data_IF_727861235476
#
_entry.id   IF_727861235476
#
_cell.length_a   1.000
_cell.length_b   1.000
_cell.length_c   1.000
_cell.angle_alpha   90.00
_cell.angle_beta   90.00
_cell.angle_gamma   90.00
#
_symmetry.space_group_name_H-M   'P 1'
#
loop_
_entity.id
_entity.type
_entity.pdbx_description
1 polymer ?
#
# COMPACT_ATOMS: atom_id res chain seq x y z
N UNK A 1 12.87 1.25 29.49
CA UNK A 1 12.39 1.53 28.15
C UNK A 1 13.26 1.11 27.36
N UNK A 2 12.94 0.68 25.70
CA UNK A 2 14.49 0.06 24.93
C UNK A 2 14.60 1.57 24.51
N UNK A 3 16.39 1.16 24.90
CA UNK A 3 17.32 2.53 24.00
C UNK A 3 17.49 2.15 22.60
N UNK A 4 17.94 3.30 22.31
CA UNK A 4 18.79 2.90 20.70
C UNK A 4 19.72 2.04 20.97
N UNK A 5 20.45 1.49 21.71
CA UNK A 5 22.02 0.99 21.78
C UNK A 5 21.24 -0.49 21.68
N UNK A 6 20.16 -0.47 22.88
CA UNK A 6 19.66 -2.16 22.77
C UNK A 6 18.98 -2.71 21.64
N UNK A 7 18.05 -1.77 20.64
CA UNK A 7 18.21 -2.69 19.48
C UNK A 7 18.96 -2.76 18.40
N UNK A 8 19.93 -2.53 18.59
CA UNK A 8 21.62 -2.84 18.00
C UNK A 8 22.24 -4.14 18.04
N UNK A 9 21.41 -4.73 19.40
CA UNK A 9 22.06 -6.26 20.03
C UNK A 9 21.00 -7.22 20.68
N UNK A 10 19.75 -6.48 20.44
CA UNK A 10 18.65 -7.22 20.80
C UNK A 10 17.75 -7.62 19.75
N UNK A 11 17.53 -9.08 19.03
CA UNK A 11 16.76 -9.23 18.22
C UNK A 11 15.74 -10.52 18.39
N UNK A 12 15.10 -10.29 19.56
CA UNK A 12 14.56 -11.39 20.19
C UNK A 12 13.28 -10.61 20.83
N UNK A 13 11.71 -10.42 20.92
CA UNK A 13 10.71 -9.68 21.50
C UNK A 13 10.99 -10.05 22.65
N UNK A 14 11.13 -10.85 23.33
CA UNK A 14 11.64 -11.10 24.93
C UNK A 14 12.48 -10.57 25.82
N UNK A 15 13.81 -10.04 24.90
CA UNK A 15 14.69 -8.85 25.28
C UNK A 15 14.07 -8.11 25.90
N UNK A 16 12.97 -7.43 25.74
CA UNK A 16 11.90 -5.95 25.62
C UNK A 16 11.02 -6.10 26.41
N UNK A 17 10.86 -4.98 27.41
CA UNK A 17 9.79 -5.06 28.15
C UNK A 17 8.78 -4.44 27.34
N UNK A 18 7.43 -4.50 27.28
CA UNK A 18 6.73 -3.78 26.39
C UNK A 18 5.75 -2.82 27.51
N UNK A 19 5.66 -2.09 27.14
CA UNK A 19 4.82 -0.72 27.91
C UNK A 19 3.35 -1.70 28.67
N UNK A 20 2.90 -1.24 29.85
CA UNK A 20 1.67 -1.57 29.85
C UNK A 20 0.65 -0.72 29.85
N UNK A 21 -0.53 -0.49 30.13
CA UNK A 21 -1.59 0.67 29.97
C UNK A 21 -1.15 1.44 31.09
N UNK A 22 -1.19 0.60 32.54
CA UNK A 22 -0.70 1.05 33.95
C UNK A 22 0.41 1.77 33.81
N UNK A 23 1.59 1.52 33.50
CA UNK A 23 3.18 1.78 33.30
C UNK A 23 3.01 3.63 32.44
N UNK A 24 2.39 3.42 31.35
CA UNK A 24 1.81 4.57 30.44
C UNK A 24 1.56 5.33 31.86
N UNK A 25 0.69 5.05 32.33
CA UNK A 25 -0.25 6.50 32.99
C UNK A 25 0.74 7.25 34.18
N UNK A 26 1.49 6.23 34.17
CA UNK A 26 2.36 6.41 35.36
C UNK A 26 3.27 7.82 34.77
N UNK A 27 4.20 7.23 33.40
CA UNK A 27 4.81 7.79 33.12
C UNK A 27 3.90 9.17 32.40
N UNK A 28 2.66 9.54 32.16
CA UNK A 28 2.39 10.75 31.94
C UNK A 28 2.10 11.54 33.21
N UNK A 29 1.44 10.71 34.26
CA UNK A 29 1.77 11.80 35.35
C UNK A 29 3.07 12.47 35.56
N UNK A 30 4.10 11.65 35.65
CA UNK A 30 5.37 12.44 35.52
C UNK A 30 5.75 12.98 34.77
N UNK A 31 5.41 13.29 33.86
CA UNK A 31 5.62 13.93 32.16
C UNK A 31 4.54 15.36 32.31
N UNK A 32 3.30 15.53 33.27
CA UNK A 32 2.94 16.32 33.47
C UNK A 32 3.20 17.39 34.68
N UNK A 33 3.80 16.49 35.97
CA UNK A 33 4.73 17.06 37.01
C UNK A 33 6.28 17.44 36.25
N UNK A 34 7.00 17.29 35.53
CA UNK A 34 8.47 17.40 34.58
C UNK A 34 8.54 16.98 33.32
N UNK A 35 7.93 18.51 32.35
CA UNK A 35 8.60 18.39 31.18
C UNK A 35 9.80 17.76 30.42
N UNK A 36 10.92 17.85 31.14
CA UNK A 36 12.08 16.91 31.11
C UNK A 36 12.29 15.84 30.64
N UNK A 37 10.77 14.95 31.42
CA UNK A 37 10.86 13.62 31.38
C UNK A 37 10.62 13.23 29.74
N UNK A 38 9.56 14.30 28.94
CA UNK A 38 8.90 13.72 27.92
C UNK A 38 9.93 12.78 27.11
N UNK A 39 10.98 13.05 26.77
CA UNK A 39 12.17 12.27 26.16
C UNK A 39 12.88 11.44 26.43
N UNK A 40 12.93 10.97 28.06
CA UNK A 40 13.41 10.08 29.28
C UNK A 40 12.40 9.15 28.85
N UNK A 41 10.89 9.10 28.97
CA UNK A 41 9.26 8.22 28.24
C UNK A 41 9.08 8.04 27.30
N UNK A 42 9.71 9.17 25.86
CA UNK A 42 8.52 9.31 24.87
C UNK A 42 7.27 8.96 25.04
N UNK A 43 6.88 10.34 25.77
CA UNK A 43 5.21 10.64 26.24
C UNK A 43 5.65 12.15 25.92
N UNK A 44 4.71 12.80 25.62
CA UNK A 44 4.45 13.85 25.07
C UNK A 44 3.53 14.64 26.22
N UNK A 45 2.11 14.05 25.51
CA UNK A 45 0.81 14.49 26.84
C UNK A 45 -0.21 13.78 26.42
N UNK A 46 -1.04 14.00 27.59
CA UNK A 46 -2.19 13.20 27.39
C UNK A 46 -2.97 13.51 26.36
N UNK A 47 -3.46 12.35 25.32
CA UNK A 47 -4.23 11.78 24.27
C UNK A 47 -6.11 12.27 24.74
N UNK A 48 -6.81 13.01 23.90
CA UNK A 48 -7.53 13.22 24.04
C UNK A 48 -8.27 12.15 23.95
N UNK A 49 -8.11 10.90 23.19
CA UNK A 49 -8.64 9.63 23.44
C UNK A 49 -8.62 8.83 24.44
N UNK A 50 -7.72 9.14 25.48
CA UNK A 50 -7.99 8.80 26.49
C UNK A 50 -9.38 8.89 27.84
N UNK A 51 -9.30 10.10 26.92
CA UNK A 51 -10.78 10.61 27.81
C UNK A 51 -12.16 8.86 27.54
N UNK A 52 -11.71 8.44 26.24
CA UNK A 52 -12.72 7.62 26.46
C UNK A 52 -13.00 6.10 27.24
N UNK A 53 -13.95 5.97 27.79
CA UNK A 53 -14.07 4.74 28.64
C UNK A 53 -13.26 3.65 28.50
N UNK A 54 -13.65 3.05 26.94
CA UNK A 54 -13.27 1.77 26.36
C UNK A 54 -12.16 1.94 25.30
N UNK A 55 -11.38 2.89 25.36
CA UNK A 55 -10.32 3.73 24.55
C UNK A 55 -8.53 3.18 25.76
N UNK A 56 -8.07 2.55 25.25
CA UNK A 56 -6.54 2.44 25.55
C UNK A 56 -5.54 2.42 24.81
N UNK A 57 -4.93 3.92 24.60
CA UNK A 57 -3.60 4.07 23.86
C UNK A 57 -2.45 3.12 23.75
N UNK A 58 -2.15 2.11 24.62
CA UNK A 58 -1.24 1.44 24.40
C UNK A 58 -2.18 -0.09 23.64
N UNK A 59 -2.85 -0.69 24.41
CA UNK A 59 -4.12 -1.58 23.14
C UNK A 59 -4.32 -1.01 21.80
N UNK A 60 -5.07 -0.22 21.89
CA UNK A 60 -6.12 0.90 20.49
C UNK A 60 -5.41 1.18 19.98
N UNK A 61 -4.30 0.93 19.55
CA UNK A 61 -3.39 2.48 18.09
C UNK A 61 -2.19 1.23 18.03
N UNK A 62 -2.90 0.24 16.68
CA UNK A 62 -1.89 -0.75 15.99
C UNK A 62 -1.06 -0.50 15.13
N UNK A 63 0.19 -0.91 14.73
CA UNK A 63 1.17 -0.03 14.17
C UNK A 63 0.76 -0.21 12.84
N UNK A 64 1.40 0.49 11.86
CA UNK A 64 1.30 0.95 10.71
C UNK A 64 2.22 0.53 9.73
N UNK A 65 1.82 -0.61 9.07
CA UNK A 65 3.18 -1.66 8.31
C UNK A 65 2.90 -0.94 7.06
N UNK A 66 2.07 -0.36 6.48
CA UNK A 66 2.56 0.70 4.81
C UNK A 66 3.73 1.52 5.40
N UNK A 67 3.84 2.17 6.31
CA UNK A 67 4.92 3.38 6.62
C UNK A 67 6.11 2.70 7.07
N UNK A 68 6.08 1.57 7.98
CA UNK A 68 6.97 0.93 8.68
C UNK A 68 7.73 0.08 7.38
N UNK A 69 7.34 -0.43 6.18
CA UNK A 69 7.99 -1.01 5.66
C UNK A 69 8.06 -0.23 4.42
N UNK A 70 7.06 0.19 3.68
CA UNK A 70 6.87 0.43 2.16
C UNK A 70 7.65 2.37 2.19
N UNK A 71 7.56 3.05 3.46
CA UNK A 71 8.48 4.10 3.75
C UNK A 71 9.34 3.85 4.38
N UNK A 72 9.70 3.02 4.95
CA UNK A 72 10.82 3.00 5.47
C UNK A 72 11.75 1.70 5.36
N UNK A 73 11.70 0.77 5.79
CA UNK A 73 12.71 -0.52 5.92
C UNK A 73 12.73 -0.90 4.68
N UNK A 74 11.88 -0.95 3.74
CA UNK A 74 11.81 -2.05 2.12
C UNK A 74 12.77 -0.77 1.29
N UNK A 75 12.78 0.36 0.94
CA UNK A 75 13.16 1.17 0.46
C UNK A 75 14.69 1.59 0.79
N UNK A 76 15.27 1.32 1.94
CA UNK A 76 16.44 1.35 2.46
C UNK A 76 17.52 0.20 2.14
N UNK A 77 16.50 -0.85 2.12
CA UNK A 77 17.29 -2.47 1.66
C UNK A 77 17.81 -2.36 0.30
N UNK A 78 16.43 -2.14 -0.39
CA UNK A 78 16.41 -2.33 -1.68
C UNK A 78 17.49 -0.55 -2.20
N UNK A 79 18.05 0.06 -1.67
CA UNK A 79 18.89 0.79 -1.85
C UNK A 79 20.08 0.07 -1.53
N UNK A 80 20.09 -0.30 -0.33
CA UNK A 80 21.41 -0.73 0.09
C UNK A 80 22.12 -2.34 -0.58
N UNK A 81 21.04 -2.82 -1.06
CA UNK A 81 21.58 -4.52 -1.60
C UNK A 81 21.85 -3.83 -3.34
N UNK A 82 21.12 -2.68 -3.96
CA UNK A 82 21.43 -2.88 -5.40
C UNK A 82 22.74 -1.82 -5.31
N UNK A 83 23.12 -0.74 -4.18
CA UNK A 83 24.41 -0.17 -4.54
C UNK A 83 25.65 -1.24 -4.23
N UNK A 84 25.33 -2.53 -2.95
CA UNK A 84 26.37 -3.39 -2.95
C UNK A 84 26.43 -4.17 -4.19
N UNK A 85 25.50 -4.38 -5.29
CA UNK A 85 25.73 -5.37 -6.50
C UNK A 85 26.41 -4.51 -7.22
N UNK A 86 25.96 -3.22 -7.17
CA UNK A 86 27.16 -2.32 -8.50
C UNK A 86 28.15 -2.05 -8.35
N UNK A 87 28.77 -2.20 -6.45
CA UNK A 87 29.96 -2.10 -6.28
C UNK A 87 30.91 -3.22 -6.57
N UNK A 88 30.20 -4.55 -6.44
CA UNK A 88 30.41 -6.08 -6.88
C UNK A 88 30.53 -6.42 -8.10
N UNK A 89 30.03 -5.57 -8.84
CA UNK A 89 30.38 -5.73 -10.57
C UNK A 89 29.57 -6.52 -11.18
N UNK A 90 28.11 -7.06 -10.21
CA UNK A 90 26.96 -7.88 -11.19
C UNK A 90 26.66 -7.17 -12.15
N UNK A 91 26.01 -5.50 -12.04
CA UNK A 91 25.00 -4.93 -12.61
C UNK A 91 25.80 -3.17 -13.05
N UNK A 92 25.09 -2.69 -13.61
CA UNK A 92 25.59 -1.26 -13.45
C UNK A 92 24.28 -0.44 -13.21
N UNK A 93 24.39 1.21 -12.71
CA UNK A 93 23.78 1.57 -12.52
C UNK A 93 22.37 2.19 -13.66
N UNK A 94 23.13 2.10 -15.06
CA UNK A 94 22.57 1.99 -16.05
C UNK A 94 21.35 0.77 -16.82
N UNK A 95 21.93 -0.41 -16.13
CA UNK A 95 21.66 -1.43 -16.25
C UNK A 95 20.37 -1.96 -15.52
N UNK A 96 20.82 -0.99 -14.35
CA UNK A 96 19.76 -1.22 -13.22
C UNK A 96 18.33 -0.14 -13.90
N UNK A 97 18.67 0.84 -14.00
CA UNK A 97 17.61 1.85 -14.47
C UNK A 97 16.51 1.30 -16.02
N UNK A 98 17.62 0.88 -16.75
CA UNK A 98 16.97 0.61 -18.11
C UNK A 98 15.97 -0.81 -17.69
N UNK A 99 16.59 -1.61 -17.13
CA UNK A 99 15.26 -2.62 -16.64
C UNK A 99 14.44 -2.37 -15.84
N UNK A 100 14.43 -1.21 -15.40
CA UNK A 100 13.14 -0.85 -14.42
C UNK A 100 12.13 -0.25 -15.33
N UNK A 101 13.14 0.65 -16.85
CA UNK A 101 12.04 1.37 -17.66
C UNK A 101 11.60 0.39 -18.43
N UNK A 102 12.46 -0.71 -18.93
CA UNK A 102 11.82 -1.77 -19.98
C UNK A 102 11.07 -2.80 -20.05
N UNK A 103 10.92 -2.68 -18.22
CA UNK A 103 10.07 -4.07 -17.82
C UNK A 103 8.71 -3.98 -17.91
N UNK A 104 8.23 -4.98 -18.40
CA UNK A 104 6.48 -5.06 -18.57
C UNK A 104 5.53 -5.32 -17.84
N UNK A 105 5.41 -4.00 -17.54
CA UNK A 105 4.66 -4.00 -16.38
C UNK A 105 3.22 -4.31 -16.45
N UNK A 106 2.42 -5.10 -15.52
CA UNK A 106 0.98 -5.48 -15.52
C UNK A 106 0.11 -4.51 -15.72
N UNK A 107 -1.05 -4.37 -15.71
CA UNK A 107 -2.21 -3.52 -15.71
C UNK A 107 -2.55 -2.91 -13.97
N UNK A 108 -2.39 -4.03 -13.43
CA UNK A 108 -2.51 -3.07 -11.59
C UNK A 108 -0.98 -2.33 -11.58
N UNK A 109 0.25 -2.92 -11.96
CA UNK A 109 1.68 -2.16 -11.39
C UNK A 109 1.83 -0.38 -12.83
N UNK A 110 1.31 -0.77 -13.77
CA UNK A 110 1.60 0.53 -14.48
C UNK A 110 1.28 1.42 -14.22
N UNK A 111 -0.02 2.04 -13.20
CA UNK A 111 0.16 3.08 -12.41
C UNK A 111 1.17 3.34 -11.38
N UNK A 112 2.05 2.42 -10.88
CA UNK A 112 2.68 2.69 -10.07
C UNK A 112 4.23 2.29 -10.32
N UNK A 113 4.84 2.41 -11.59
CA UNK A 113 5.86 1.83 -11.88
C UNK A 113 6.89 2.64 -11.12
N UNK A 114 7.87 2.12 -10.99
CA UNK A 114 8.60 2.70 -10.12
C UNK A 114 10.03 3.75 -10.84
N UNK A 115 10.43 4.93 -10.30
CA UNK A 115 11.22 5.62 -10.97
C UNK A 115 12.59 5.60 -11.07
N UNK A 116 13.14 5.56 -11.78
CA UNK A 116 14.79 5.68 -11.94
C UNK A 116 15.37 6.34 -11.34
N UNK A 117 16.77 6.30 -11.23
CA UNK A 117 17.77 6.93 -10.04
C UNK A 117 18.39 7.73 -11.10
N UNK A 118 18.24 9.00 -10.38
CA UNK A 118 18.59 10.39 -11.44
C UNK A 118 19.71 10.67 -11.19
N UNK A 119 20.83 10.02 -10.43
CA UNK A 119 21.96 10.90 -9.41
C UNK A 119 23.35 10.01 -10.63
N UNK A 120 24.24 11.02 -10.37
CA UNK A 120 25.17 10.89 -11.09
C UNK A 120 26.57 10.25 -10.61
N UNK A 121 26.34 9.60 -8.98
CA UNK A 121 26.97 9.19 -8.72
C UNK A 121 26.22 8.01 -7.99
N UNK A 122 26.85 7.10 -7.22
CA UNK A 122 26.28 5.91 -6.98
C UNK A 122 26.41 6.40 -4.77
N UNK A 123 27.59 6.91 -4.91
CA UNK A 123 27.44 7.53 -2.89
C UNK A 123 26.04 8.65 -2.97
N UNK A 124 25.20 9.12 -3.82
CA UNK A 124 24.20 9.62 -4.30
C UNK A 124 23.49 9.01 -4.22
N UNK A 125 23.18 7.57 -4.50
CA UNK A 125 22.06 6.84 -4.88
C UNK A 125 21.07 7.00 -4.30
N UNK A 126 19.89 7.48 -4.96
CA UNK A 126 18.60 7.72 -4.36
C UNK A 126 17.56 7.00 -5.15
N UNK A 127 16.21 5.95 -4.92
CA UNK A 127 14.99 5.95 -5.43
C UNK A 127 14.18 6.29 -4.68
N UNK A 128 13.54 7.54 -4.77
CA UNK A 128 12.42 8.14 -4.89
C UNK A 128 11.13 7.83 -4.91
N UNK A 129 10.36 6.62 -3.94
CA UNK A 129 9.29 6.31 -4.52
C UNK A 129 8.32 6.89 -3.44
N UNK A 130 7.13 6.47 -4.10
CA UNK A 130 5.91 6.02 -3.02
C UNK A 130 5.74 5.08 -2.60
N UNK A 131 4.84 5.01 -1.46
CA UNK A 131 4.69 3.92 -0.87
C UNK A 131 4.19 2.37 -2.12
N UNK A 132 3.30 2.95 -3.19
CA UNK A 132 2.80 1.98 -3.71
C UNK A 132 4.24 1.58 -5.00
N UNK A 133 4.75 2.76 -4.92
CA UNK A 133 6.08 2.54 -6.05
C UNK A 133 6.93 1.41 -5.39
N UNK A 134 6.84 1.29 -4.19
CA UNK A 134 8.21 0.97 -2.94
C UNK A 134 7.44 -0.98 -3.05
N UNK A 135 5.94 -0.57 -3.13
CA UNK A 135 5.61 -2.06 -3.10
C UNK A 135 6.12 -2.77 -4.42
N UNK A 136 5.57 -1.90 -5.64
CA UNK A 136 5.64 -2.42 -7.50
C UNK A 136 7.13 -2.82 -7.07
N UNK A 137 7.70 -2.05 -7.14
CA UNK A 137 9.44 -2.35 -6.82
C UNK A 137 9.99 -3.38 -6.35
N UNK A 138 9.48 -3.50 -5.00
CA UNK A 138 9.96 -5.01 -4.26
C UNK A 138 9.33 -6.17 -4.64
N UNK A 139 8.19 -6.27 -5.81
CA UNK A 139 7.37 -7.58 -6.00
C UNK A 139 8.28 -8.02 -7.10
N UNK A 140 8.27 -6.85 -8.02
CA UNK A 140 9.23 -7.28 -9.10
C UNK A 140 10.48 -6.67 -9.61
N UNK A 141 11.17 -6.25 -8.40
CA UNK A 141 12.78 -6.53 -8.39
C UNK A 141 13.21 -7.89 -8.88
N UNK A 142 13.00 -8.65 -8.35
CA UNK A 142 13.70 -10.57 -8.54
C UNK A 142 13.46 -10.79 -9.89
N UNK A 143 12.14 -10.45 -10.64
CA UNK A 143 11.60 -10.72 -11.98
C UNK A 143 13.00 -9.77 -13.01
N UNK A 144 13.69 -8.86 -12.68
CA UNK A 144 13.93 -7.98 -12.89
C UNK A 144 15.82 -8.19 -13.20
N UNK A 145 16.40 -8.86 -12.41
CA UNK A 145 17.58 -8.83 -11.56
C UNK A 145 17.92 -10.10 -10.84
N UNK A 146 17.28 -11.08 -10.82
CA UNK A 146 17.40 -12.53 -10.29
C UNK A 146 18.76 -13.00 -11.30
N UNK A 147 18.57 -13.25 -12.88
CA UNK A 147 19.75 -13.87 -13.67
C UNK A 147 20.80 -12.98 -13.43
N UNK A 148 21.18 -11.95 -13.11
CA UNK A 148 22.90 -11.09 -12.72
C UNK A 148 22.92 -11.56 -11.52
N UNK A 149 22.21 -11.93 -10.53
CA UNK A 149 23.27 -12.63 -9.42
C UNK A 149 22.85 -13.91 -8.99
N UNK A 150 24.58 -14.18 -8.46
CA UNK A 150 24.85 -15.61 -8.52
C UNK A 150 23.74 -16.38 -6.96
N UNK A 151 23.34 -17.53 -7.27
CA UNK A 151 22.69 -18.50 -6.28
C UNK A 151 23.57 -18.47 -4.99
N UNK A 152 22.51 -18.35 -3.90
CA UNK A 152 23.30 -18.39 -2.34
C UNK A 152 24.07 -16.89 -1.67
N UNK A 153 23.92 -15.57 -2.95
CA UNK A 153 24.08 -14.33 -2.48
C UNK A 153 23.61 -14.09 -1.02
N UNK A 154 24.27 -13.77 0.06
CA UNK A 154 23.62 -13.08 0.97
C UNK A 154 22.92 -12.25 1.50
N UNK A 155 23.23 -10.88 0.59
CA UNK A 155 22.92 -9.85 0.61
C UNK A 155 21.16 -9.97 -0.17
N UNK A 156 21.35 -10.96 -1.62
CA UNK A 156 20.19 -11.03 -2.18
C UNK A 156 19.30 -11.86 -1.02
N UNK A 157 19.63 -12.76 -0.36
CA UNK A 157 18.47 -13.39 0.61
C UNK A 157 18.02 -13.05 1.68
N UNK A 158 18.77 -11.78 1.87
CA UNK A 158 18.45 -10.91 2.78
C UNK A 158 17.37 -10.34 2.29
N UNK A 159 17.31 -10.40 1.34
CA UNK A 159 16.64 -8.86 0.21
C UNK A 159 15.46 -9.74 0.22
N UNK A 160 15.40 -11.04 -0.31
CA UNK A 160 14.21 -11.91 -0.09
C UNK A 160 13.49 -12.12 1.01
N UNK A 161 13.98 -12.60 2.17
CA UNK A 161 13.87 -12.76 3.47
C UNK A 161 12.90 -11.52 3.83
N UNK A 162 13.23 -10.20 3.36
CA UNK A 162 12.34 -9.13 3.77
C UNK A 162 10.57 -9.51 3.02
N UNK A 163 11.39 -10.03 1.74
CA UNK A 163 10.46 -10.04 0.87
C UNK A 163 9.16 -10.62 1.61
N UNK A 164 9.66 -11.77 2.01
CA UNK A 164 8.80 -13.01 2.66
C UNK A 164 8.03 -12.12 4.10
N UNK A 165 8.89 -11.55 4.86
CA UNK A 165 8.21 -10.73 5.61
C UNK A 165 7.13 -10.18 5.29
N UNK A 166 7.11 -9.61 4.43
CA UNK A 166 6.19 -8.54 3.75
C UNK A 166 5.26 -9.32 3.04
N UNK A 167 4.97 -9.97 2.55
CA UNK A 167 4.40 -11.08 1.87
C UNK A 167 3.12 -11.60 3.14
N UNK A 168 4.09 -12.27 4.30
CA UNK A 168 3.08 -12.65 5.36
C UNK A 168 2.18 -11.14 5.81
N UNK A 169 3.22 -9.74 6.54
CA UNK A 169 2.32 -9.05 6.93
C UNK A 169 1.17 -8.17 6.29
N UNK A 170 0.95 -8.21 4.79
CA UNK A 170 0.33 -7.63 4.21
C UNK A 170 -0.33 -8.79 3.31
N UNK A 171 -0.88 -9.89 3.90
CA UNK A 171 -1.62 -10.77 2.98
C UNK A 171 -2.89 -10.65 3.78
N UNK A 172 -4.25 -10.51 3.58
CA UNK A 172 -5.88 -10.14 3.91
C UNK A 172 -5.63 -11.62 4.64
N UNK A 173 -5.47 -12.30 4.79
CA UNK A 173 -5.90 -13.22 6.07
C UNK A 173 -4.65 -13.93 6.07
N UNK A 174 -3.82 -14.00 7.01
CA UNK A 174 -3.08 -15.05 7.81
C UNK A 174 -3.35 -16.37 8.93
N UNK A 175 -2.90 -17.71 8.54
CA UNK A 175 -3.01 -18.62 9.49
C UNK A 175 -2.37 -18.41 10.92
N UNK A 176 -2.50 -18.95 11.88
CA UNK A 176 -1.89 -18.81 13.09
C UNK A 176 -0.64 -19.47 12.96
N UNK A 177 -0.16 -20.57 12.65
CA UNK A 177 1.05 -21.05 12.26
C UNK A 177 1.87 -19.96 11.71
N UNK A 178 1.15 -19.23 10.49
CA UNK A 178 2.17 -18.30 10.16
C UNK A 178 3.21 -17.45 11.17
N UNK A 179 2.19 -17.17 12.33
CA UNK A 179 3.03 -16.15 12.98
C UNK A 179 4.49 -16.19 13.83
N UNK A 180 4.76 -17.61 14.25
CA UNK A 180 5.76 -18.40 14.22
C UNK A 180 6.59 -18.55 13.41
N UNK A 181 6.32 -18.28 12.33
CA UNK A 181 6.92 -18.54 11.21
C UNK A 181 8.24 -17.14 10.62
N UNK A 182 6.59 -16.06 11.02
CA UNK A 182 7.16 -14.49 10.96
C UNK A 182 8.10 -13.88 12.36
N UNK A 183 8.17 -14.74 13.02
CA UNK A 183 8.73 -14.32 14.43
C UNK A 183 10.34 -15.01 13.88
N UNK A 184 10.18 -16.18 12.95
CA UNK A 184 11.77 -17.17 13.19
C UNK A 184 12.01 -16.03 12.04
N UNK A 185 11.42 -15.82 10.43
CA UNK A 185 12.33 -14.75 9.93
C UNK A 185 12.38 -13.55 10.53
N UNK A 186 11.88 -12.76 11.09
CA UNK A 186 11.99 -11.43 11.51
C UNK A 186 13.46 -11.60 12.60
N UNK A 187 13.70 -12.86 13.35
CA UNK A 187 14.59 -12.77 14.10
C UNK A 187 16.32 -12.90 12.83
N UNK A 188 16.05 -13.55 11.74
CA UNK A 188 16.93 -14.36 10.67
C UNK A 188 17.12 -12.75 10.43
N UNK A 189 16.30 -12.34 9.74
CA UNK A 189 16.64 -10.99 8.89
C UNK A 189 17.15 -10.15 9.37
N UNK A 190 17.14 -10.01 10.96
CA UNK A 190 17.78 -8.63 11.88
C UNK A 190 18.95 -9.01 12.11
N UNK A 191 19.63 -10.12 12.61
CA UNK A 191 20.76 -10.92 12.70
C UNK A 191 21.46 -10.70 11.41
N UNK A 192 21.21 -10.72 10.00
CA UNK A 192 21.86 -10.86 9.08
C UNK A 192 22.09 -9.42 8.68
N UNK A 193 21.14 -8.64 8.88
CA UNK A 193 20.83 -7.04 8.36
C UNK A 193 22.51 -6.96 9.54
N UNK A 194 22.33 -7.10 10.51
CA UNK A 194 23.08 -6.64 11.55
C UNK A 194 25.09 -7.29 11.01
N UNK A 195 24.59 -8.44 10.60
CA UNK A 195 25.78 -8.79 10.17
C UNK A 195 26.66 -8.53 8.57
N UNK A 196 25.60 -8.21 7.46
CA UNK A 196 26.08 -7.51 6.45
C UNK A 196 26.38 -6.42 6.20
N UNK A 197 25.91 -5.46 7.47
CA UNK A 197 26.02 -4.46 7.59
C UNK A 197 26.36 -3.80 8.87
N UNK A 198 27.09 -4.52 9.66
CA UNK A 198 27.92 -3.82 10.88
C UNK A 198 28.31 -2.41 11.42
N UNK A 199 28.16 -1.43 10.38
CA UNK A 199 28.38 0.12 10.51
C UNK A 199 26.98 0.33 10.71
N UNK A 200 26.41 0.18 9.74
CA UNK A 200 24.48 0.84 9.89
C UNK A 200 24.12 0.38 11.06
N UNK A 201 23.33 1.51 11.81
CA UNK A 201 22.77 1.43 12.93
C UNK A 201 21.24 0.59 12.46
N UNK A 202 20.71 0.10 13.05
CA UNK A 202 19.26 -0.19 13.07
C UNK A 202 18.70 0.91 13.40
N UNK A 203 17.23 0.69 12.78
CA UNK A 203 16.53 2.49 12.73
C UNK A 203 15.01 1.73 13.69
N UNK A 204 14.49 2.53 14.46
CA UNK A 204 13.40 1.85 15.07
C UNK A 204 12.29 1.02 14.20
N UNK A 205 12.25 1.58 12.93
CA UNK A 205 11.25 0.52 11.80
C UNK A 205 11.72 -0.53 11.86
N UNK A 206 12.72 -0.78 11.87
CA UNK A 206 13.23 -2.22 12.07
C UNK A 206 13.31 -3.24 13.06
N UNK A 207 13.36 -2.91 13.99
CA UNK A 207 12.93 -2.87 15.68
C UNK A 207 11.33 -3.51 15.34
N UNK A 208 10.75 -2.36 15.45
CA UNK A 208 9.17 -2.68 15.14
C UNK A 208 8.79 -4.17 14.71
N UNK A 209 9.45 -4.82 13.55
CA UNK A 209 9.14 -5.95 12.62
C UNK A 209 9.02 -7.56 14.19
N UNK A 210 9.79 -6.94 15.22
CA UNK A 210 10.03 -7.73 16.32
C UNK A 210 8.58 -7.92 16.74
N UNK A 211 7.48 -7.32 16.67
CA UNK A 211 6.51 -6.77 17.56
C UNK A 211 5.40 -7.37 16.55
N UNK A 212 5.37 -7.13 14.97
CA UNK A 212 4.38 -7.92 14.06
C UNK A 212 4.06 -9.40 14.72
N UNK A 213 4.70 -9.96 15.27
CA UNK A 213 3.94 -11.78 15.18
C UNK A 213 3.00 -11.36 16.21
N UNK A 214 3.37 -10.62 17.65
CA UNK A 214 2.09 -10.33 18.69
C UNK A 214 0.93 -9.34 18.08
N UNK A 215 1.56 -8.33 17.14
CA UNK A 215 0.34 -7.51 16.55
C UNK A 215 -0.46 -8.64 15.94
N UNK A 216 0.10 -9.24 14.80
CA UNK A 216 -1.22 -10.33 14.20
C UNK A 216 -2.09 -11.00 15.29
N UNK A 217 -1.42 -11.68 16.35
CA UNK A 217 -2.25 -12.05 17.07
C UNK A 217 -3.65 -11.45 17.87
N UNK A 218 -3.10 -9.91 18.11
CA UNK A 218 -3.93 -8.96 18.66
C UNK A 218 -4.75 -8.48 17.75
N UNK A 219 -4.48 -7.73 16.70
CA UNK A 219 -5.41 -6.84 15.70
C UNK A 219 -5.71 -7.86 14.46
N UNK A 220 -5.35 -8.94 14.34
CA UNK A 220 -5.52 -9.92 12.63
C UNK A 220 -4.65 -9.43 12.10
N UNK A 221 -5.29 -9.44 10.49
CA UNK A 221 -3.89 -9.32 9.71
C UNK A 221 -3.63 -7.64 9.48
N UNK A 222 -2.69 -7.55 9.67
CA UNK A 222 -1.78 -6.02 9.85
C UNK A 222 -2.26 -4.83 8.57
N UNK A 223 -1.80 -6.21 7.37
CA UNK A 223 -2.90 -5.01 6.04
C UNK A 223 -4.14 -4.27 6.41
N UNK A 224 -4.96 -4.76 7.47
CA UNK A 224 -6.34 -3.69 7.64
C UNK A 224 -5.99 -2.54 8.81
N UNK A 225 -4.86 -2.49 9.11
CA UNK A 225 -4.57 -1.62 9.85
C UNK A 225 -3.33 -0.36 9.47
N UNK A 226 -2.72 -0.67 8.16
CA UNK A 226 -1.99 0.51 7.22
C UNK A 226 -3.10 1.58 6.91
N UNK A 227 -2.88 2.89 7.15
CA UNK A 227 -3.44 4.10 6.72
C UNK A 227 -3.35 4.63 5.22
N UNK A 228 -2.92 3.99 4.85
CA UNK A 228 -2.80 4.96 2.87
C UNK A 228 -4.24 5.23 2.29
N UNK A 229 -5.03 4.58 2.81
CA UNK A 229 -6.72 4.31 1.96
C UNK A 229 -7.17 5.51 3.62
N UNK A 230 -6.86 6.10 4.40
CA UNK A 230 -6.94 7.48 5.01
C UNK A 230 -6.36 8.46 4.54
N UNK A 231 -4.72 8.48 4.34
CA UNK A 231 -4.56 9.47 3.58
C UNK A 231 -4.52 10.28 2.25
N UNK A 232 -5.17 8.54 1.37
CA UNK A 232 -4.99 8.49 0.05
C UNK A 232 -6.45 10.16 -0.11
N UNK A 233 -7.54 10.02 0.98
CA UNK A 233 -8.76 10.88 1.55
C UNK A 233 -8.07 12.40 1.38
N UNK A 234 -7.11 12.66 2.77
CA UNK A 234 -6.09 13.61 2.54
C UNK A 234 -6.26 14.45 1.29
N UNK A 235 -5.88 13.94 -0.17
CA UNK A 235 -5.99 14.32 -1.71
C UNK A 235 -6.47 15.04 -2.12
N UNK A 236 -7.63 15.56 -1.72
CA UNK A 236 -8.50 16.81 -2.20
C UNK A 236 -7.82 17.91 -1.77
N UNK A 237 -6.61 18.04 -2.43
CA UNK A 237 -5.55 19.38 -2.83
C UNK A 237 -5.96 20.34 -2.72
N UNK A 238 -5.92 21.30 -1.68
CA UNK A 238 -6.95 22.99 -1.40
C UNK A 238 -5.18 23.08 -1.29
N UNK A 239 -5.22 24.44 -2.03
CA UNK A 239 -3.64 25.47 -2.17
C UNK A 239 -3.71 26.04 -1.06
N UNK A 240 -4.51 25.96 0.52
CA UNK A 240 -4.87 26.88 1.43
C UNK A 240 -3.97 25.39 2.63
N UNK A 241 -3.56 25.64 2.87
CA UNK A 241 -2.60 24.50 4.00
C UNK A 241 -3.17 24.99 5.34
N UNK A 242 -3.38 26.41 5.83
CA UNK A 242 -4.47 26.59 7.22
C UNK A 242 -5.09 25.84 7.23
N UNK A 243 -5.29 25.43 8.68
CA UNK A 243 -6.14 24.34 9.52
C UNK A 243 -6.79 23.31 8.56
N UNK A 244 -6.17 22.73 8.30
CA UNK A 244 -6.25 21.27 6.83
C UNK A 244 -7.46 20.37 7.68
N UNK A 245 -7.61 20.05 9.03
CA UNK A 245 -8.07 19.71 10.20
C UNK A 245 -9.58 20.41 9.94
N UNK A 246 -9.82 21.47 9.96
CA UNK A 246 -11.29 21.88 9.32
C UNK A 246 -11.94 22.36 8.38
N UNK A 247 -10.43 22.45 7.09
CA UNK A 247 -11.00 22.56 5.87
C UNK A 247 -11.72 21.15 5.09
N UNK A 248 -10.45 19.81 5.11
CA UNK A 248 -11.18 18.81 4.64
C UNK A 248 -12.35 18.66 5.44
N UNK A 249 -12.72 17.94 6.78
CA UNK A 249 -14.13 17.85 7.23
C UNK A 249 -14.94 18.57 6.47
N UNK A 250 -14.94 19.40 6.36
CA UNK A 250 -16.13 20.79 5.87
C UNK A 250 -16.47 20.61 4.70
N UNK A 251 -15.42 20.12 4.23
CA UNK A 251 -15.40 20.23 2.40
C UNK A 251 -16.24 18.32 1.58
N UNK A 252 -15.90 17.76 2.77
CA UNK A 252 -16.15 16.34 3.18
C UNK A 252 -17.74 16.51 3.09
N UNK A 253 -18.41 16.64 4.48
CA UNK A 253 -19.33 17.55 5.02
C UNK A 253 -20.42 17.57 3.58
N UNK A 254 -19.67 19.21 2.68
CA UNK A 254 -20.80 19.62 1.90
C UNK A 254 -20.82 18.78 1.06
N UNK A 255 -19.57 18.02 0.70
CA UNK A 255 -19.97 17.05 -0.37
C UNK A 255 -21.13 15.97 -0.25
N UNK A 256 -20.79 15.30 0.86
CA UNK A 256 -21.98 14.45 1.04
C UNK A 256 -23.30 15.13 1.34
N UNK A 257 -23.49 16.63 1.69
CA UNK A 257 -24.93 17.00 1.85
C UNK A 257 -25.48 17.48 0.49
N UNK A 258 -24.86 17.65 -0.85
CA UNK A 258 -24.87 17.64 -2.29
C UNK A 258 -25.58 15.75 -2.52
N UNK A 259 -24.58 15.14 -2.25
CA UNK A 259 -24.97 13.56 -2.61
C UNK A 259 -26.06 13.43 -2.28
N UNK A 260 -26.60 13.63 -0.71
CA UNK A 260 -27.41 13.12 0.13
C UNK A 260 -28.99 14.11 -0.30
N UNK A 261 -28.54 15.05 -0.79
CA UNK A 261 -29.90 16.05 -1.44
C UNK A 261 -30.11 15.30 -3.13
N UNK A 262 -29.05 14.27 -3.41
CA UNK A 262 -29.74 13.50 -4.94
C UNK A 262 -30.86 12.33 -4.47
N UNK A 263 -31.50 12.12 -5.55
CA UNK A 263 -32.67 11.13 -5.58
C UNK A 263 -31.63 9.82 -5.75
N UNK A 264 -30.42 9.97 -5.71
CA UNK A 264 -29.78 8.55 -6.44
C UNK A 264 -28.21 8.54 -5.35
N UNK A 265 -28.82 8.98 -4.10
CA UNK A 265 -27.76 8.87 -3.15
C UNK A 265 -26.92 7.73 -2.69
N UNK A 266 -28.16 6.48 -3.21
CA UNK A 266 -27.26 5.31 -2.82
C UNK A 266 -27.35 4.26 -4.17
N UNK A 267 -28.13 5.07 -4.82
CA UNK A 267 -28.18 4.47 -6.34
C UNK A 267 -26.19 4.15 -6.67
N UNK A 268 -25.67 2.67 -6.50
CA UNK A 268 -24.46 2.43 -7.25
C UNK A 268 -23.97 3.23 -8.35
N UNK A 269 -22.67 3.72 -7.66
CA UNK A 269 -22.21 4.74 -8.47
C UNK A 269 -22.10 4.25 -10.13
N UNK A 270 -22.41 5.75 -10.24
CA UNK A 270 -22.93 6.03 -11.91
C UNK A 270 -21.46 5.68 -12.57
N UNK A 271 -21.36 4.51 -13.77
CA UNK A 271 -20.11 4.41 -14.77
C UNK A 271 -20.09 5.26 -15.34
N UNK A 272 -19.10 5.57 -15.90
CA UNK A 272 -18.06 6.65 -16.68
C UNK A 272 -17.59 5.70 -17.73
N UNK A 273 -18.34 6.01 -18.84
CA UNK A 273 -17.44 5.70 -20.16
C UNK A 273 -16.23 6.86 -20.49
N UNK A 274 -15.44 6.05 -21.68
CA UNK A 274 -14.55 6.63 -22.76
C UNK A 274 -14.39 6.35 -23.92
N UNK A 275 -15.10 6.84 -25.11
CA UNK A 275 -15.20 6.56 -26.26
C UNK A 275 -15.55 5.13 -26.72
N UNK A 276 -16.60 4.41 -27.13
CA UNK A 276 -17.37 3.50 -27.35
C UNK A 276 -17.63 3.33 -28.89
N UNK A 277 -17.21 2.02 -29.59
CA UNK A 277 -17.57 1.64 -30.87
C UNK A 277 -18.49 0.57 -30.68
N UNK A 278 -19.79 0.97 -31.39
CA UNK A 278 -20.58 -0.38 -31.38
C UNK A 278 -20.21 -1.66 -32.37
N UNK A 279 -20.80 -2.95 -31.36
CA UNK A 279 -20.12 -4.11 -32.35
C UNK A 279 -21.71 -5.38 -32.36
N UNK A 280 -21.58 -5.61 -33.76
CA UNK A 280 -22.82 -6.21 -33.72
C UNK A 280 -21.98 -7.73 -33.33
N UNK A 281 -23.67 -8.19 -33.12
CA UNK A 281 -23.38 -9.78 -32.20
C UNK A 281 -22.53 -10.54 -32.82
N UNK A 282 -22.85 -10.58 -34.45
CA UNK A 282 -22.40 -11.15 -35.64
C UNK A 282 -20.52 -11.26 -35.03
N UNK A 283 -20.87 -9.62 -34.82
CA UNK A 283 -18.38 -10.35 -34.87
C UNK A 283 -17.95 -10.91 -33.83
N UNK A 284 -18.77 -11.32 -32.82
CA UNK A 284 -18.57 -12.42 -31.98
C UNK A 284 -18.18 -13.64 -32.06
N UNK A 285 -17.21 -14.51 -31.58
CA UNK A 285 -17.56 -16.16 -31.28
C UNK A 285 -18.69 -16.39 -31.08
N UNK A 286 -19.01 -18.19 -31.81
CA UNK A 286 -20.06 -18.63 -31.31
C UNK A 286 -20.37 -18.80 -29.85
N UNK A 287 -19.65 -18.95 -29.24
CA UNK A 287 -19.78 -19.21 -27.64
C UNK A 287 -20.09 -17.59 -26.55
N UNK A 288 -19.70 -16.61 -27.72
CA UNK A 288 -20.12 -15.10 -26.88
C UNK A 288 -21.58 -15.39 -27.58
N UNK A 289 -21.97 -15.16 -28.76
CA UNK A 289 -23.40 -15.19 -29.24
C UNK A 289 -24.49 -16.27 -28.18
N UNK A 290 -23.71 -16.83 -28.30
CA UNK A 290 -25.19 -17.69 -27.41
C UNK A 290 -25.40 -17.74 -26.33
N UNK A 291 -24.11 -17.25 -25.71
CA UNK A 291 -24.39 -16.76 -24.20
C UNK A 291 -24.97 -15.26 -24.03
N UNK A 292 -25.25 -14.43 -24.93
CA UNK A 292 -25.82 -12.95 -25.24
C UNK A 292 -26.96 -13.51 -25.84
N UNK A 293 -27.46 -14.71 -26.48
CA UNK A 293 -28.88 -15.09 -26.98
C UNK A 293 -29.90 -15.58 -25.55
N UNK A 294 -29.02 -16.55 -24.87
CA UNK A 294 -29.23 -17.66 -23.61
C UNK A 294 -29.53 -15.88 -21.90
N UNK A 295 -28.41 -15.46 -22.09
CA UNK A 295 -29.11 -14.39 -20.78
C UNK A 295 -29.26 -13.57 -21.26
N UNK A 296 -29.44 -13.01 -22.63
CA UNK A 296 -30.30 -11.29 -22.46
C UNK A 296 -30.70 -11.22 -23.97
N UNK A 297 -31.74 -12.08 -24.11
CA UNK A 297 -32.66 -12.52 -25.26
C UNK A 297 -32.92 -10.88 -25.88
N UNK A 298 -32.92 -10.71 -27.26
CA UNK A 298 -32.71 -9.79 -28.30
C UNK A 298 -32.08 -8.37 -28.38
N UNK A 299 -30.70 -8.84 -27.79
CA UNK A 299 -29.69 -7.78 -28.04
C UNK A 299 -29.13 -8.00 -29.17
N UNK A 300 -29.44 -7.22 -29.83
CA UNK A 300 -28.96 -6.84 -31.35
C UNK A 300 -27.36 -6.60 -31.53
N UNK A 301 -27.30 -5.36 -30.78
CA UNK A 301 -25.72 -4.50 -30.79
C UNK A 301 -25.25 -4.56 -29.34
N UNK A 302 -23.80 -4.43 -29.32
CA UNK A 302 -23.18 -4.34 -27.80
C UNK A 302 -22.20 -3.11 -28.05
N UNK A 303 -21.75 -2.52 -26.89
CA UNK A 303 -20.86 -1.38 -27.07
C UNK A 303 -19.53 -1.92 -26.38
N UNK A 304 -18.42 -1.55 -27.15
CA UNK A 304 -17.19 -2.15 -26.92
C UNK A 304 -16.34 -0.73 -26.14
N UNK A 305 -16.38 -0.49 -24.89
CA UNK A 305 -15.95 0.69 -24.82
C UNK A 305 -14.40 0.49 -24.53
N UNK A 306 -13.83 1.13 -24.54
CA UNK A 306 -12.33 1.40 -24.00
C UNK A 306 -11.48 1.12 -22.78
N UNK A 307 -12.56 1.93 -21.87
CA UNK A 307 -12.48 1.43 -20.25
C UNK A 307 -13.84 1.84 -19.64
N UNK A 308 -14.23 1.17 -18.82
CA UNK A 308 -15.40 1.43 -17.80
C UNK A 308 -14.91 0.91 -16.03
N UNK A 309 -15.44 2.49 -15.62
CA UNK A 309 -15.37 1.99 -14.20
C UNK A 309 -16.28 1.53 -13.49
N UNK A 310 -16.78 0.40 -12.86
CA UNK A 310 -17.86 0.15 -12.45
C UNK A 310 -17.21 -0.30 -10.73
N UNK A 311 -17.83 0.04 -9.61
CA UNK A 311 -17.96 0.07 -8.32
C UNK A 311 -16.31 0.27 -7.99
N UNK A 312 -15.36 1.32 -8.70
CA UNK A 312 -13.75 1.34 -8.36
C UNK A 312 -13.21 0.36 -8.88
N UNK A 313 -13.45 -0.70 -9.95
CA UNK A 313 -12.95 -1.53 -10.25
C UNK A 313 -12.93 -0.77 -11.76
N UNK A 314 -11.70 -0.64 -12.94
CA UNK A 314 -11.95 0.02 -13.68
C UNK A 314 -11.30 -1.57 -14.76
N UNK A 315 -12.36 -1.57 -15.50
CA UNK A 315 -12.39 -2.66 -16.73
C UNK A 315 -11.67 -1.85 -18.15
N UNK A 316 -10.99 -2.78 -19.15
CA UNK A 316 -10.61 -2.35 -19.97
C UNK A 316 -11.35 -2.92 -20.97
N UNK A 317 -11.15 -2.21 -22.42
CA UNK A 317 -11.41 -3.35 -23.65
C UNK A 317 -10.95 -4.83 -23.49
N UNK A 318 -11.80 -5.61 -24.05
CA UNK A 318 -11.93 -7.04 -24.40
C UNK A 318 -12.45 -7.69 -22.88
N UNK A 319 -11.93 -6.56 -21.46
CA UNK A 319 -12.59 -7.62 -20.21
C UNK A 319 -14.11 -7.53 -20.14
N UNK A 320 -15.00 -6.47 -20.70
CA UNK A 320 -16.03 -6.23 -20.25
C UNK A 320 -16.70 -5.97 -22.13
N UNK A 321 -17.88 -6.23 -22.00
CA UNK A 321 -19.13 -5.84 -22.96
C UNK A 321 -20.39 -4.84 -22.30
N UNK A 322 -20.97 -3.78 -22.84
CA UNK A 322 -21.47 -3.06 -22.37
C UNK A 322 -23.29 -3.32 -22.95
N UNK A 323 -24.16 -4.22 -22.16
CA UNK A 323 -25.44 -4.04 -22.67
C UNK A 323 -26.68 -2.74 -23.09
N UNK A 324 -26.30 -1.80 -22.46
CA UNK A 324 -27.24 -0.82 -22.37
C UNK A 324 -26.68 0.41 -22.44
N UNK A 325 -26.78 1.78 -23.04
CA UNK A 325 -26.28 3.03 -22.77
C UNK A 325 -27.50 4.14 -22.52
N UNK A 326 -28.11 4.17 -21.34
CA UNK A 326 -28.82 5.30 -20.90
C UNK A 326 -28.34 6.78 -21.18
N UNK A 327 -28.26 7.62 -21.79
CA UNK A 327 -27.56 9.54 -21.76
C UNK A 327 -28.55 9.54 -20.42
N UNK A 328 -27.72 10.13 -19.92
CA UNK A 328 -28.39 11.00 -18.40
C UNK A 328 -27.76 12.18 -18.54
N UNK A 329 -28.14 13.11 -19.52
CA UNK A 329 -27.54 14.70 -19.45
C UNK A 329 -27.69 15.74 -18.25
N UNK A 330 -26.89 15.60 -17.21
CA UNK A 330 -27.09 16.41 -16.69
C UNK A 330 -25.72 18.11 -16.45
N UNK A 331 -26.77 18.95 -16.03
CA UNK A 331 -26.34 20.32 -16.51
C UNK A 331 -25.06 20.72 -15.99
N UNK A 332 -23.96 21.28 -16.22
CA UNK A 332 -22.77 22.56 -15.63
C UNK A 332 -22.66 21.45 -14.33
N UNK A 333 -21.60 21.64 -13.87
CA UNK A 333 -20.45 21.99 -12.83
C UNK A 333 -19.75 21.31 -12.75
N UNK A 334 -18.99 20.36 -13.68
CA UNK A 334 -17.57 19.43 -13.32
C UNK A 334 -17.46 19.27 -15.47
N UNK A 335 -15.98 19.01 -15.43
CA UNK A 335 -15.24 19.16 -16.72
C UNK A 335 -15.74 17.67 -17.37
N UNK A 336 -17.02 17.71 -18.29
CA UNK A 336 -16.67 16.63 -19.61
C UNK A 336 -16.73 15.20 -19.02
N UNK A 337 -17.36 14.82 -17.96
CA UNK A 337 -17.93 13.33 -18.24
C UNK A 337 -19.06 12.94 -18.60
N UNK A 338 -19.20 12.42 -19.81
CA UNK A 338 -21.07 11.84 -20.01
C UNK A 338 -21.50 10.85 -19.31
N UNK A 339 -22.82 10.85 -18.70
CA UNK A 339 -22.83 9.94 -17.96
C UNK A 339 -23.99 9.01 -18.46
N UNK A 340 -23.33 7.57 -18.16
CA UNK A 340 -24.98 6.71 -18.56
C UNK A 340 -24.85 5.90 -17.47
N UNK A 341 -26.00 5.07 -17.38
CA UNK A 341 -26.16 3.44 -16.77
C UNK A 341 -25.77 2.77 -17.67
N UNK A 342 -24.90 1.59 -17.10
CA UNK A 342 -24.24 0.94 -17.73
C UNK A 342 -24.83 -0.62 -17.35
N UNK A 343 -25.60 -1.71 -18.25
CA UNK A 343 -25.32 -3.08 -17.81
C UNK A 343 -23.73 -3.55 -18.64
N UNK A 344 -23.10 -4.38 -17.55
CA UNK A 344 -21.89 -4.89 -17.74
C UNK A 344 -21.65 -6.56 -17.99
N UNK A 345 -21.42 -7.25 -18.98
CA UNK A 345 -21.15 -8.50 -18.84
C UNK A 345 -19.84 -8.52 -18.58
N UNK A 346 -18.78 -9.32 -17.63
CA UNK A 346 -17.49 -9.11 -17.20
C UNK A 346 -17.14 -11.06 -18.34
N UNK A 347 -16.02 -10.31 -19.26
CA UNK A 347 -15.93 -11.78 -20.09
C UNK A 347 -14.59 -12.44 -19.23
N UNK A 348 -13.79 -12.38 -18.16
CA UNK A 348 -12.87 -13.12 -17.60
C UNK A 348 -12.87 -14.49 -17.42
N UNK A 349 -14.10 -15.31 -17.51
CA UNK A 349 -14.29 -16.81 -17.40
C UNK A 349 -14.59 -17.28 -19.15
N UNK A 350 -14.50 -16.72 -20.28
CA UNK A 350 -14.89 -16.97 -21.33
C UNK A 350 -13.58 -17.69 -22.11
#
# INVERSE_FOLDING_TARGET
MVSSDDIQVHFDSSSFTERTSVGHKHQLQLVIQNEGLRNVYGVVSKSVLSDLKYFDVISCLPPDPAHDLLEGLVPELIKKVVVTFIQEGYFTLDFFNNALKVFPYGKCDKKNKPTCSNTDTLASFKIKQTASQTWCLMRLLPLMLASTIPEGNEYWELYLTLMDICEITFAPSVPCEMVAYLEYLVHGFLVTLKELYPEDRLKPKSHYLLHYPNSLLKYGPLVHCWTIRFESKHVNRQKNRRNLCKTLPKRHQLLMCYYGASENYFDDKMSSSTGGTIIKNEQFCDKIQRLLEVQFPGIQEVYSLSSVELHSSTYTKECCIVLEERENRLHEFMPSHQHSQIKIVCCCDL
#
